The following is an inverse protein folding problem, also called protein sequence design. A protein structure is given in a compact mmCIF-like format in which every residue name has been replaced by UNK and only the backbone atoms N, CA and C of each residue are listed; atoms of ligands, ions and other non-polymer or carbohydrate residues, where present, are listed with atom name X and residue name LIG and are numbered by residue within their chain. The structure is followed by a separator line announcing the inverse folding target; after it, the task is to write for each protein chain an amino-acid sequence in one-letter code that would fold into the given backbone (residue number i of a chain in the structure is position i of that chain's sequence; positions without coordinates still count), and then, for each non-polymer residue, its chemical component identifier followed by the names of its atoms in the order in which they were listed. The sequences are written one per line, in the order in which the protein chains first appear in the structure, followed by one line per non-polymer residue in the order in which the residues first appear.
data_IF_923585855912
#
_entry.id   IF_923585855912
#
_cell.length_a   1.000
_cell.length_b   1.000
_cell.length_c   1.000
_cell.angle_alpha   90.00
_cell.angle_beta   90.00
_cell.angle_gamma   90.00
#
_symmetry.space_group_name_H-M   'P 1'
#
loop_
_entity.id
_entity.type
_entity.pdbx_description
1 polymer ?
#
# COMPACT_ATOMS: atom_id res chain seq x y z
N UNK A 1 12.69 -31.69 -19.24
CA UNK A 1 11.56 -30.85 -19.30
C UNK A 1 11.50 -29.92 -17.80
N UNK A 2 11.76 -28.72 -17.98
CA UNK A 2 11.78 -27.43 -16.78
C UNK A 2 10.45 -27.31 -16.10
N UNK A 3 10.95 -27.95 -15.04
CA UNK A 3 9.86 -27.14 -14.21
C UNK A 3 9.84 -26.03 -13.69
N UNK A 4 8.69 -25.41 -13.67
CA UNK A 4 8.92 -23.97 -13.56
C UNK A 4 8.44 -24.49 -11.66
N UNK A 5 9.40 -23.84 -11.24
CA UNK A 5 9.29 -23.37 -10.04
C UNK A 5 8.34 -21.89 -9.35
N UNK A 6 7.08 -22.66 -9.21
CA UNK A 6 6.14 -21.48 -8.51
C UNK A 6 6.19 -20.42 -7.97
N UNK A 7 6.55 -19.19 -8.66
CA UNK A 7 7.53 -17.84 -7.87
C UNK A 7 6.13 -17.67 -6.79
N UNK A 8 5.59 -18.38 -6.38
CA UNK A 8 4.71 -18.00 -4.96
C UNK A 8 4.60 -18.72 -3.92
N UNK A 9 5.58 -19.13 -3.49
CA UNK A 9 6.06 -19.41 -1.87
C UNK A 9 4.75 -18.05 -1.36
N UNK A 10 3.52 -18.29 -0.98
CA UNK A 10 2.88 -17.37 0.10
C UNK A 10 3.64 -17.54 1.28
N UNK A 11 4.46 -16.20 1.45
CA UNK A 11 5.11 -16.59 2.68
C UNK A 11 3.49 -16.70 3.60
N UNK A 12 3.34 -17.52 4.53
CA UNK A 12 2.14 -17.57 5.35
C UNK A 12 3.02 -16.50 6.88
N UNK A 13 2.46 -15.19 6.31
CA UNK A 13 2.30 -14.26 6.93
C UNK A 13 1.21 -14.05 8.17
N UNK A 14 1.48 -14.45 9.62
CA UNK A 14 0.58 -14.88 10.67
C UNK A 14 0.99 -13.66 11.65
N UNK A 15 -0.67 -12.45 11.67
CA UNK A 15 0.02 -11.03 12.45
C UNK A 15 -1.05 -11.66 13.77
N UNK A 16 0.32 -11.57 14.68
CA UNK A 16 0.04 -11.76 16.10
C UNK A 16 -0.19 -10.96 16.67
N UNK A 17 0.40 -9.88 16.80
CA UNK A 17 -0.10 -8.46 17.51
C UNK A 17 -0.52 -7.09 16.43
N UNK A 18 -1.49 -6.09 16.81
CA UNK A 18 -1.11 -4.99 16.25
C UNK A 18 -1.50 -3.74 17.05
N UNK A 19 -1.23 -2.64 17.03
CA UNK A 19 -1.07 -1.88 18.05
C UNK A 19 -0.94 -0.34 17.53
N UNK A 20 -1.68 0.80 18.01
CA UNK A 20 -1.98 2.02 17.02
C UNK A 20 -0.50 2.86 17.30
N UNK A 21 -0.29 3.32 16.69
CA UNK A 21 1.46 4.34 17.09
C UNK A 21 0.37 5.80 17.18
N UNK A 22 1.04 6.93 18.26
CA UNK A 22 0.46 7.75 18.66
C UNK A 22 -0.41 8.51 17.67
N UNK A 23 -1.44 8.82 17.69
CA UNK A 23 -2.52 9.34 17.26
C UNK A 23 -2.56 10.94 16.82
N UNK A 24 -2.28 11.49 15.49
CA UNK A 24 -2.49 12.98 15.53
C UNK A 24 -3.31 13.17 14.60
N UNK A 25 -4.22 14.27 15.32
CA UNK A 25 -5.15 15.17 14.05
C UNK A 25 -5.07 15.32 12.95
N UNK A 26 -5.49 14.91 11.76
CA UNK A 26 -5.03 15.30 10.41
C UNK A 26 -3.98 14.52 9.83
N UNK A 27 -3.51 13.61 10.55
CA UNK A 27 -2.27 12.28 9.85
C UNK A 27 -3.03 11.21 9.84
N UNK A 28 -2.47 10.37 8.83
CA UNK A 28 -2.70 9.08 8.61
C UNK A 28 -2.39 8.31 10.08
N UNK A 29 -3.62 7.45 10.20
CA UNK A 29 -3.39 7.02 11.36
C UNK A 29 -2.26 5.17 10.75
N UNK A 30 -1.29 5.41 12.06
CA UNK A 30 0.17 4.33 11.79
C UNK A 30 -0.49 3.02 12.50
N UNK A 31 -0.10 1.98 12.40
CA UNK A 31 0.07 0.56 13.12
C UNK A 31 0.86 0.17 13.22
N UNK A 32 2.01 -0.48 14.29
CA UNK A 32 2.59 -1.29 14.38
C UNK A 32 2.59 -2.86 14.56
N UNK A 33 2.80 -3.08 13.87
CA UNK A 33 2.02 -4.99 13.00
C UNK A 33 3.35 -5.52 13.60
N UNK A 34 3.20 -6.49 14.38
CA UNK A 34 3.79 -7.97 14.74
C UNK A 34 3.54 -9.35 14.22
N UNK A 35 4.04 -9.58 13.34
CA UNK A 35 3.99 -10.74 12.66
C UNK A 35 5.13 -11.91 12.34
N UNK A 36 4.20 -13.26 12.48
CA UNK A 36 5.10 -14.44 12.37
C UNK A 36 5.35 -14.77 11.10
N UNK A 37 6.74 -15.09 10.76
CA UNK A 37 6.76 -15.09 9.29
C UNK A 37 7.79 -16.32 8.99
N UNK A 38 7.54 -17.16 8.97
CA UNK A 38 8.33 -18.65 8.62
C UNK A 38 8.61 -18.98 10.05
N UNK A 39 8.41 -18.96 11.11
CA UNK A 39 8.94 -19.22 12.08
C UNK A 39 9.65 -17.66 12.94
N UNK A 40 9.57 -16.91 12.12
CA UNK A 40 10.70 -15.61 13.14
C UNK A 40 9.70 -14.83 13.06
N UNK A 41 9.19 -13.54 14.15
CA UNK A 41 9.00 -12.37 14.36
C UNK A 41 9.53 -11.71 13.23
N UNK A 42 9.10 -10.66 13.30
CA UNK A 42 8.98 -9.27 12.22
C UNK A 42 8.25 -8.28 12.90
N UNK A 43 8.90 -7.23 12.75
CA UNK A 43 7.91 -5.39 13.06
C UNK A 43 7.78 -5.08 11.98
N UNK A 44 6.49 -4.47 11.21
CA UNK A 44 5.73 -3.42 10.40
C UNK A 44 5.36 -2.86 10.68
N UNK A 45 5.88 -0.95 10.10
CA UNK A 45 4.79 -0.06 10.55
C UNK A 45 3.35 -0.19 9.27
N UNK A 46 1.85 -0.06 9.27
CA UNK A 46 1.19 -0.09 8.55
C UNK A 46 0.41 1.19 8.61
N UNK A 47 0.40 1.98 7.58
CA UNK A 47 -0.40 2.85 7.08
C UNK A 47 -2.64 2.91 6.87
N UNK A 48 -3.12 3.17 8.09
CA UNK A 48 -4.56 3.45 7.66
C UNK A 48 -4.63 4.36 6.67
N UNK A 49 -4.98 3.43 5.16
CA UNK A 49 -5.84 4.30 4.68
C UNK A 49 -7.22 4.12 4.36
N UNK A 50 -8.00 5.36 4.33
CA UNK A 50 -9.83 5.04 4.14
C UNK A 50 -9.95 4.25 2.58
N UNK A 51 -10.54 3.89 2.65
CA UNK A 51 -10.86 2.81 1.28
C UNK A 51 -11.51 4.21 0.11
N UNK A 52 -12.05 5.32 0.73
CA UNK A 52 -12.07 6.60 -0.01
C UNK A 52 -11.01 7.17 -0.59
N UNK A 53 -9.82 6.97 0.42
CA UNK A 53 -8.13 7.62 -0.28
C UNK A 53 -8.01 6.96 -1.45
N UNK A 54 -8.59 5.55 -1.96
CA UNK A 54 -8.12 4.75 -2.99
C UNK A 54 -8.45 5.19 -4.06
N UNK A 55 -8.76 6.60 -4.59
CA UNK A 55 -9.19 7.28 -6.05
C UNK A 55 -7.71 7.05 -7.13
N UNK A 56 -8.61 5.80 -7.71
CA UNK A 56 -7.49 5.78 -8.78
C UNK A 56 -7.70 6.82 -9.93
N UNK A 57 -6.67 7.27 -9.88
CA UNK A 57 -6.75 8.73 -10.79
C UNK A 57 -6.76 7.88 -12.13
N UNK A 58 -7.57 7.63 -12.64
CA UNK A 58 -8.10 7.59 -13.93
C UNK A 58 -7.72 8.52 -14.38
N UNK A 59 -6.43 9.03 -15.43
CA UNK A 59 -5.98 10.22 -16.63
C UNK A 59 -7.34 10.19 -17.13
N UNK A 60 -8.49 10.51 -16.94
CA UNK A 60 -9.11 10.85 -18.47
C UNK A 60 -9.22 12.48 -18.41
N UNK A 61 -8.67 12.35 -20.09
CA UNK A 61 -8.69 13.44 -21.15
C UNK A 61 -7.65 14.46 -21.02
N UNK A 62 -6.62 14.60 -21.22
CA UNK A 62 -5.87 15.51 -21.95
C UNK A 62 -6.43 15.77 -22.94
N UNK A 63 -7.43 17.08 -22.53
CA UNK A 63 -8.16 17.19 -23.82
C UNK A 63 -7.68 19.06 -23.75
N UNK A 64 -6.10 18.92 -25.08
CA UNK A 64 -5.94 20.28 -25.45
C UNK A 64 -6.14 21.65 -25.20
N UNK A 65 -4.83 22.42 -24.82
CA UNK A 65 -5.00 23.18 -24.96
C UNK A 65 -5.08 24.17 -26.28
N UNK A 66 -5.81 24.62 -27.31
CA UNK A 66 -5.90 25.58 -28.10
C UNK A 66 -4.20 25.94 -28.47
N UNK A 67 -3.60 26.00 -29.49
CA UNK A 67 -2.69 26.71 -30.06
C UNK A 67 -3.19 28.96 -30.07
N UNK A 68 -2.52 29.12 -29.11
CA UNK A 68 -2.92 30.83 -29.48
C UNK A 68 -1.56 31.45 -30.43
N UNK A 69 -1.65 31.29 -31.75
CA UNK A 69 -1.09 32.67 -32.69
C UNK A 69 -1.50 34.09 -32.23
N UNK A 70 -0.15 34.59 -32.79
CA UNK A 70 -0.63 36.17 -33.02
C UNK A 70 -0.97 37.12 -31.62
N UNK A 71 0.01 37.96 -31.42
CA UNK A 71 0.68 39.48 -31.46
C UNK A 71 1.82 39.82 -32.23
#
# INVERSE_FOLDING_TARGET
MMKMQNAHDQRQATVVEARPLKWRRGLPTVLEVVMEVNGQVRIQEYILRPESAFQHKRKAGFQGCPNEQRG
#
